data_IF_454885378269
#
_entry.id   IF_454885378269
#
_cell.length_a   1.000
_cell.length_b   1.000
_cell.length_c   1.000
_cell.angle_alpha   90.00
_cell.angle_beta   90.00
_cell.angle_gamma   90.00
#
_symmetry.space_group_name_H-M   'P 1'
#
loop_
_entity.id
_entity.type
_entity.pdbx_description
1 polymer ?
#
# COMPACT_ATOMS: atom_id res chain seq x y z
N UNK A 1 -24.03 14.98 4.69
CA UNK A 1 -23.51 14.39 4.01
C UNK A 1 -23.30 13.20 4.72
N UNK A 2 -23.83 11.49 4.21
CA UNK A 2 -23.43 10.46 4.76
C UNK A 2 -22.34 9.98 5.17
N UNK A 3 -21.55 9.35 6.00
CA UNK A 3 -20.57 8.49 6.21
C UNK A 3 -19.20 9.87 6.02
N UNK A 4 -19.22 10.54 6.39
CA UNK A 4 -18.33 11.64 6.47
C UNK A 4 -16.81 11.38 6.74
N UNK A 5 -16.95 10.91 7.80
CA UNK A 5 -15.83 10.22 9.05
C UNK A 5 -15.56 9.15 8.02
N UNK A 6 -15.58 8.49 8.02
CA UNK A 6 -15.12 7.25 6.82
C UNK A 6 -15.26 7.50 5.34
N UNK A 7 -14.92 8.45 4.88
CA UNK A 7 -14.51 9.05 3.54
C UNK A 7 -13.25 10.06 4.31
N UNK A 8 -12.81 10.48 5.16
CA UNK A 8 -11.78 11.38 5.67
C UNK A 8 -10.68 9.90 5.85
N UNK A 9 -11.17 9.24 6.45
CA UNK A 9 -10.44 7.75 7.14
C UNK A 9 -10.20 7.45 5.59
N UNK A 10 -10.82 6.89 4.47
CA UNK A 10 -10.25 6.78 3.48
C UNK A 10 -9.79 7.54 2.12
N UNK A 11 -9.76 8.79 2.42
CA UNK A 11 -8.98 9.32 1.57
C UNK A 11 -7.53 9.48 2.23
N UNK A 12 -7.73 9.73 3.20
CA UNK A 12 -5.94 9.63 4.24
C UNK A 12 -5.59 8.60 3.80
N UNK A 13 -6.22 7.75 4.37
CA UNK A 13 -5.53 6.00 3.92
C UNK A 13 -4.99 6.05 2.51
N UNK A 14 -6.04 6.51 1.57
CA UNK A 14 -5.46 6.32 0.50
C UNK A 14 -4.41 7.24 -0.30
N UNK A 15 -4.28 8.39 -0.15
CA UNK A 15 -3.04 9.31 0.02
C UNK A 15 -1.98 8.73 0.71
N UNK A 16 -1.44 8.00 2.25
CA UNK A 16 -0.71 7.26 2.94
C UNK A 16 0.21 6.45 2.30
N UNK A 17 -1.41 5.34 0.76
CA UNK A 17 -1.12 3.95 -0.05
C UNK A 17 -0.07 4.82 -1.00
N UNK A 18 -0.53 5.60 -1.56
CA UNK A 18 0.23 6.42 -2.90
C UNK A 18 1.85 7.13 -2.16
N UNK A 19 1.78 7.93 -0.99
CA UNK A 19 3.21 8.15 -0.61
C UNK A 19 3.86 6.68 -0.35
N UNK A 20 3.33 5.32 0.70
CA UNK A 20 4.50 4.17 0.71
C UNK A 20 4.75 3.63 -0.60
N UNK A 21 4.17 3.90 -1.71
CA UNK A 21 4.53 3.21 -2.66
C UNK A 21 5.08 4.03 -3.56
N UNK A 22 5.46 5.34 -3.46
CA UNK A 22 6.18 6.27 -4.03
C UNK A 22 7.34 6.42 -2.91
N UNK A 23 7.72 6.14 -1.70
CA UNK A 23 8.94 5.94 -0.66
C UNK A 23 9.22 4.62 -1.04
N UNK A 24 8.86 3.55 -1.23
CA UNK A 24 9.00 2.40 -1.38
C UNK A 24 10.37 1.86 -2.93
N UNK A 25 9.32 3.25 -4.16
CA UNK A 25 10.50 3.21 -5.25
C UNK A 25 11.61 4.38 -5.08
N UNK A 26 11.57 5.04 -4.03
CA UNK A 26 12.66 5.63 -3.63
C UNK A 26 13.41 4.97 -3.43
N UNK A 27 13.74 4.07 -2.36
CA UNK A 27 14.49 3.11 -1.48
C UNK A 27 15.15 2.13 -2.94
N UNK A 28 14.48 1.49 -3.85
CA UNK A 28 14.65 0.61 -4.90
C UNK A 28 15.59 1.22 -5.54
N UNK A 29 15.50 2.35 -6.08
CA UNK A 29 15.95 3.11 -6.41
C UNK A 29 17.59 3.55 -6.30
N UNK A 30 17.75 3.99 -4.92
CA UNK A 30 18.90 3.71 -4.05
C UNK A 30 19.80 2.59 -4.33
N UNK A 31 19.05 1.60 -3.92
CA UNK A 31 19.65 -0.06 -4.05
C UNK A 31 20.04 0.08 -5.71
N UNK A 32 19.05 0.71 -6.78
CA UNK A 32 20.01 0.30 -7.82
C UNK A 32 21.26 1.59 -7.97
N UNK A 33 21.28 2.23 -7.60
CA UNK A 33 22.64 2.83 -7.66
C UNK A 33 23.88 2.62 -6.72
N UNK A 34 23.39 1.80 -5.90
CA UNK A 34 24.67 0.61 -5.49
C UNK A 34 24.93 -0.69 -6.11
N UNK A 35 24.01 -0.96 -7.15
CA UNK A 35 24.12 -1.79 -8.08
C UNK A 35 25.18 -1.30 -9.33
N UNK A 36 24.30 -0.73 -9.50
CA UNK A 36 24.92 0.28 -10.69
C UNK A 36 26.34 0.64 -10.65
N UNK A 37 26.82 0.78 -9.47
CA UNK A 37 28.74 1.15 -9.58
C UNK A 37 29.38 -0.28 -9.27
N UNK A 38 29.00 -1.28 -9.53
CA UNK A 38 29.23 -2.78 -9.63
C UNK A 38 29.15 -3.32 -11.24
N UNK A 39 30.17 -3.20 -12.04
CA UNK A 39 30.52 -3.01 -13.38
C UNK A 39 29.62 -4.06 -14.42
N UNK A 40 29.50 -5.54 -13.56
CA UNK A 40 29.24 -6.83 -13.80
C UNK A 40 27.56 -7.10 -14.11
N UNK A 41 26.97 -6.32 -12.84
CA UNK A 41 25.65 -6.29 -12.78
C UNK A 41 24.66 -4.79 -12.98
N UNK A 42 25.74 -3.71 -13.99
CA UNK A 42 25.12 -2.59 -14.75
C UNK A 42 23.95 -2.51 -15.33
N UNK A 43 24.05 -4.43 -16.15
CA UNK A 43 23.24 -4.33 -17.62
C UNK A 43 21.80 -4.59 -17.04
N UNK A 44 22.21 -5.31 -15.86
CA UNK A 44 19.82 -5.65 -14.91
C UNK A 44 19.60 -4.44 -14.64
N UNK A 45 20.14 -3.65 -14.09
CA UNK A 45 20.16 -1.79 -13.85
C UNK A 45 18.70 -1.25 -15.06
N UNK A 46 18.77 -1.64 -16.16
CA UNK A 46 17.61 -0.85 -16.63
C UNK A 46 16.15 -1.64 -16.69
N UNK A 47 16.44 -3.13 -16.73
CA UNK A 47 15.29 -4.26 -16.56
C UNK A 47 14.46 -3.94 -15.09
N UNK A 48 15.64 -3.96 -14.25
CA UNK A 48 14.90 -3.45 -12.74
C UNK A 48 14.02 -1.75 -12.83
N UNK A 49 14.67 -1.05 -13.38
CA UNK A 49 13.89 0.06 -13.05
C UNK A 49 12.53 0.41 -13.94
N UNK A 50 12.47 -0.71 -15.28
CA UNK A 50 11.11 -0.90 -16.22
C UNK A 50 10.29 -1.23 -14.87
N UNK A 51 10.70 -2.42 -14.10
CA UNK A 51 9.49 -3.25 -13.79
C UNK A 51 9.26 -2.51 -11.79
N UNK A 52 10.20 -1.57 -11.47
CA UNK A 52 9.98 -0.76 -10.52
C UNK A 52 8.95 0.47 -10.75
N UNK A 53 8.88 0.97 -12.35
CA UNK A 53 8.12 1.66 -12.34
C UNK A 53 6.50 1.39 -12.47
N UNK A 54 6.29 -0.01 -13.20
CA UNK A 54 5.15 -0.73 -13.27
C UNK A 54 4.45 -1.19 -11.48
N UNK A 55 5.50 -1.47 -11.42
CA UNK A 55 5.56 -1.70 -9.80
C UNK A 55 4.67 -0.29 -9.10
N UNK A 56 5.45 0.83 -9.37
CA UNK A 56 4.92 1.88 -8.46
C UNK A 56 3.49 2.51 -9.23
N UNK A 57 3.26 2.06 -10.39
CA UNK A 57 2.22 2.23 -11.42
C UNK A 57 0.86 1.55 -10.60
N UNK A 58 1.18 0.29 -10.34
CA UNK A 58 0.13 -0.81 -10.16
C UNK A 58 0.06 -0.19 -8.66
N UNK A 59 0.66 0.39 -7.45
CA UNK A 59 0.54 0.76 -6.24
C UNK A 59 -0.06 1.97 -6.20
N UNK A 60 -0.02 2.89 -6.80
CA UNK A 60 -0.79 4.31 -7.48
C UNK A 60 -1.89 3.88 -7.50
N UNK A 61 -2.47 3.41 -8.16
CA UNK A 61 -3.79 2.60 -9.10
C UNK A 61 -4.18 2.49 -7.34
N UNK A 62 -3.72 1.02 -7.02
CA UNK A 62 -4.27 0.64 -5.19
C UNK A 62 -5.05 1.57 -4.59
N UNK A 63 -3.57 3.20 -4.11
CA UNK A 63 -4.63 4.22 -3.75
C UNK A 63 -5.69 5.25 -4.38
N UNK A 64 -5.58 5.46 -5.62
CA UNK A 64 -6.93 5.87 -6.29
C UNK A 64 -7.92 5.23 -6.32
N UNK A 65 -8.43 3.67 -6.08
CA UNK A 65 -8.90 2.88 -5.67
C UNK A 65 -9.97 3.21 -4.43
N UNK A 66 -9.13 2.86 -3.34
CA UNK A 66 -9.07 3.54 -2.12
C UNK A 66 -9.62 4.96 -2.14
N UNK A 67 -9.34 5.82 -2.53
CA UNK A 67 -9.85 6.84 -2.58
C UNK A 67 -11.18 7.11 -3.74
N UNK A 68 -11.15 6.62 -4.62
CA UNK A 68 -12.87 6.53 -6.03
C UNK A 68 -13.76 5.47 -4.92
N UNK A 69 -13.48 4.88 -4.24
CA UNK A 69 -14.39 3.78 -3.43
C UNK A 69 -14.85 4.46 -2.00
N UNK A 70 -13.57 5.25 -1.43
CA UNK A 70 -14.22 6.18 -0.12
C UNK A 70 -15.22 7.28 -0.81
N UNK A 71 -15.05 7.44 -1.85
CA UNK A 71 -15.88 8.69 -2.36
C UNK A 71 -17.13 8.48 -2.38
N UNK A 72 -17.71 7.21 -3.08
CA UNK A 72 -18.84 5.73 -3.68
C UNK A 72 -19.02 5.69 -1.97
N UNK A 73 -19.18 5.85 -0.65
CA UNK A 73 -19.10 5.75 0.55
C UNK A 73 -20.24 6.83 0.79
N UNK A 74 -20.07 8.29 0.25
CA UNK A 74 -20.80 9.20 0.25
C UNK A 74 -22.41 9.14 -0.56
N UNK A 75 -22.38 8.31 -1.10
CA UNK A 75 -23.02 8.02 -1.93
C UNK A 75 -24.52 6.97 -1.81
N UNK A 76 -25.34 7.26 -1.92
CA UNK A 76 -26.43 6.23 -1.59
C UNK A 76 -25.75 4.75 -2.03
N UNK A 77 -24.47 4.23 -2.90
CA UNK A 77 -23.94 3.04 -3.12
C UNK A 77 -22.85 2.26 -2.27
N UNK A 78 -23.18 2.60 -0.60
CA UNK A 78 -22.60 1.96 -0.24
C UNK A 78 -21.60 0.92 -0.11
N UNK A 79 -22.38 0.23 -0.43
CA UNK A 79 -22.01 -1.57 -0.64
C UNK A 79 -21.16 -1.48 -2.04
N UNK A 80 -21.04 -0.88 -3.07
CA UNK A 80 -19.95 -1.13 -4.08
C UNK A 80 -18.81 -0.09 -3.58
N UNK A 81 -18.98 1.09 -2.57
CA UNK A 81 -17.77 1.76 -2.56
C UNK A 81 -16.71 0.77 -1.20
N UNK A 82 -17.38 -0.03 -0.50
CA UNK A 82 -17.17 -1.02 0.52
C UNK A 82 -16.06 -1.91 -0.48
N UNK A 83 -17.18 -2.66 -1.50
CA UNK A 83 -16.18 -3.49 -2.04
C UNK A 83 -14.83 -3.27 -2.66
N UNK A 84 -14.79 -1.67 -3.29
CA UNK A 84 -13.77 -1.25 -4.13
C UNK A 84 -12.59 -1.43 -3.41
N UNK A 85 -12.98 -0.60 -2.09
CA UNK A 85 -11.79 -0.17 -1.49
C UNK A 85 -11.48 -1.76 -0.68
N UNK A 86 -12.06 -2.83 -0.27
CA UNK A 86 -12.01 -4.10 -0.38
C UNK A 86 -11.53 -4.36 -1.01
N UNK A 87 -11.49 -4.83 -2.41
CA UNK A 87 -10.10 -4.82 -3.44
C UNK A 87 -8.98 -4.21 -3.48
N UNK A 88 -9.10 -3.16 -2.96
CA UNK A 88 -7.49 -2.21 -2.96
C UNK A 88 -6.53 -2.11 -1.65
N UNK A 89 -7.61 -2.59 -0.34
CA UNK A 89 -6.86 -2.75 0.95
C UNK A 89 -6.06 -3.66 0.66
N UNK A 90 -7.44 -5.21 -0.01
CA UNK A 90 -6.78 -6.29 0.39
C UNK A 90 -5.84 -6.91 -0.22
N UNK A 91 -5.39 -6.59 -1.56
CA UNK A 91 -4.16 -6.77 -2.33
C UNK A 91 -3.00 -6.17 -1.96
N UNK A 92 -2.75 -4.65 -0.92
CA UNK A 92 -2.24 -4.55 -0.15
C UNK A 92 -1.68 -5.54 1.16
N UNK A 93 -2.41 -5.43 2.14
CA UNK A 93 -2.57 -6.68 2.68
C UNK A 93 -2.01 -7.72 2.63
N UNK A 94 -2.55 -8.68 1.34
CA UNK A 94 -1.92 -9.65 0.86
C UNK A 94 -0.44 -9.41 0.55
N UNK A 95 0.27 -8.55 0.42
CA UNK A 95 1.35 -8.03 -0.35
C UNK A 95 2.31 -7.94 1.10
N UNK A 96 1.57 -7.71 1.97
CA UNK A 96 2.57 -7.44 3.48
C UNK A 96 2.06 -8.61 4.20
N UNK A 97 1.58 -9.47 4.58
CA UNK A 97 1.49 -11.20 4.48
C UNK A 97 2.46 -11.69 3.62
N UNK A 98 2.83 -11.87 2.38
CA UNK A 98 3.81 -12.23 1.51
C UNK A 98 5.04 -12.15 1.88
N UNK A 99 5.15 -10.67 2.55
CA UNK A 99 6.47 -9.93 2.89
C UNK A 99 7.14 -10.75 4.66
N UNK A 100 5.99 -10.37 5.32
CA UNK A 100 6.23 -11.07 6.78
C UNK A 100 6.96 -12.73 6.70
N UNK A 101 5.66 -13.33 5.94
CA UNK A 101 6.13 -14.89 6.17
C UNK A 101 7.68 -14.94 5.01
N UNK A 102 7.86 -14.10 4.48
CA UNK A 102 9.58 -14.40 3.93
C UNK A 102 10.43 -14.01 4.64
N UNK A 103 10.34 -12.89 5.39
CA UNK A 103 10.97 -12.04 6.59
C UNK A 103 11.21 -13.53 7.60
N UNK A 104 10.34 -14.01 7.68
CA UNK A 104 9.92 -14.98 9.14
C UNK A 104 11.29 -16.52 8.10
N UNK A 105 10.73 -16.42 6.71
CA UNK A 105 11.73 -17.39 6.45
C UNK A 105 13.09 -17.73 6.26
N UNK A 106 13.24 -16.37 5.64
CA UNK A 106 15.04 -16.31 5.65
C UNK A 106 15.66 -15.42 6.57
N UNK A 107 15.04 -14.25 7.94
CA UNK A 107 16.25 -13.93 8.75
C UNK A 107 14.93 -14.48 10.19
N UNK A 108 14.29 -15.64 10.54
CA UNK A 108 13.69 -15.92 11.30
C UNK A 108 12.86 -15.13 12.27
N UNK A 109 12.92 -15.55 13.60
CA UNK A 109 12.37 -14.55 14.49
C UNK A 109 12.91 -13.13 14.80
N UNK A 110 14.15 -12.94 14.89
CA UNK A 110 15.09 -11.71 15.14
C UNK A 110 14.38 -10.55 13.90
N UNK A 111 14.36 -11.08 12.63
CA UNK A 111 14.13 -10.87 11.29
C UNK A 111 12.97 -10.22 11.33
N UNK A 112 12.11 -10.99 12.20
CA UNK A 112 10.26 -10.78 12.34
C UNK A 112 10.16 -9.38 12.94
N UNK A 113 10.80 -9.15 14.12
CA UNK A 113 10.99 -8.23 14.88
C UNK A 113 11.22 -6.86 14.40
N UNK A 114 12.50 -6.72 13.93
CA UNK A 114 13.10 -5.57 13.22
C UNK A 114 12.25 -5.14 12.02
N UNK A 115 11.32 -6.40 11.19
CA UNK A 115 10.64 -5.88 10.44
C UNK A 115 9.74 -5.56 10.62
N UNK A 116 8.90 -5.75 11.53
CA UNK A 116 7.66 -5.32 12.48
C UNK A 116 7.70 -4.06 13.01
N UNK A 117 8.84 -3.58 13.27
CA UNK A 117 9.32 -2.05 13.68
C UNK A 117 9.38 -1.58 12.90
N UNK A 118 10.26 -1.69 11.70
CA UNK A 118 10.19 -1.06 10.28
C UNK A 118 8.79 -0.62 9.78
N UNK A 119 8.13 -1.85 9.95
CA UNK A 119 6.94 -1.83 9.32
C UNK A 119 5.55 -1.00 10.00
N UNK A 120 5.74 -1.02 11.48
CA UNK A 120 5.18 0.09 12.45
C UNK A 120 5.45 1.13 11.82
N UNK A 121 7.00 2.11 11.79
CA UNK A 121 7.04 2.87 11.37
C UNK A 121 6.27 3.36 9.48
N UNK A 122 6.13 2.09 8.99
CA UNK A 122 5.61 2.46 8.02
C UNK A 122 4.47 3.16 7.12
N UNK A 123 4.36 4.30 6.56
CA UNK A 123 3.07 5.50 6.23
C UNK A 123 2.33 3.78 5.70
N UNK A 124 2.90 2.99 4.96
CA UNK A 124 1.91 2.20 3.94
C UNK A 124 1.10 1.31 5.10
N UNK A 125 1.47 0.92 6.44
CA UNK A 125 0.67 -0.20 7.22
C UNK A 125 -0.26 0.62 7.46
N UNK A 126 -0.18 2.47 7.74
CA UNK A 126 -1.01 2.99 8.75
C UNK A 126 -2.37 3.61 7.57
N UNK A 127 -1.75 3.60 6.02
CA UNK A 127 -2.65 3.77 5.35
C UNK A 127 -3.96 2.39 5.16
N UNK A 128 -3.18 1.39 5.07
CA UNK A 128 -4.15 -0.20 4.91
C UNK A 128 -5.21 -0.28 6.10
N UNK A 129 -4.29 -0.01 7.63
CA UNK A 129 -5.21 -0.10 8.64
C UNK A 129 -6.33 1.28 8.60
N UNK A 130 -6.09 2.18 8.76
CA UNK A 130 -7.08 3.27 8.47
C UNK A 130 -8.12 3.11 7.25
N UNK A 131 -7.82 2.69 6.39
CA UNK A 131 -8.32 2.37 4.89
C UNK A 131 -9.57 0.71 5.02
N UNK A 132 -9.13 0.31 6.19
CA UNK A 132 -10.09 -1.58 6.88
C UNK A 132 -11.13 -0.39 7.81
N UNK A 133 -10.49 0.59 8.55
CA UNK A 133 -10.97 1.10 9.62
C UNK A 133 -12.50 1.92 9.02
N UNK A 134 -11.69 2.79 7.78
CA UNK A 134 -12.81 3.70 7.60
C UNK A 134 -14.10 2.52 6.58
N UNK A 135 -13.32 1.64 5.99
CA UNK A 135 -14.71 0.77 5.34
C UNK A 135 -15.68 0.46 6.53
N UNK A 136 -15.13 -0.04 7.64
CA UNK A 136 -15.61 -0.74 9.02
C UNK A 136 -16.75 0.14 9.55
N UNK A 137 -16.41 2.10 9.60
CA UNK A 137 -17.11 2.46 10.38
C UNK A 137 -18.57 3.06 9.32
N UNK A 138 -18.18 2.74 8.32
CA UNK A 138 -19.26 3.14 7.36
C UNK A 138 -20.69 2.03 7.54
N UNK A 139 -21.61 2.77 7.79
CA UNK A 139 -22.80 2.30 7.86
C UNK A 139 -23.87 2.56 6.70
N UNK A 140 -24.59 1.68 5.93
CA UNK A 140 -25.51 2.03 5.37
C UNK A 140 -26.88 2.74 6.10
N UNK A 141 -27.30 3.82 5.53
CA UNK A 141 -28.32 4.51 5.91
C UNK A 141 -29.71 4.14 6.11
N UNK A 142 -30.24 3.24 7.90
CA UNK A 142 -31.23 3.20 7.67
C UNK A 142 -32.43 4.30 7.90
#
# INVERSE_FOLDING_TARGET
MQNMKSFILCLIGGILLIVAGAVGSIGALEFMTLIGTIPELEFIVPYVDILLKVLVFIASLGGIGVIAGGFLLTTPRVGTGKFIIGIAAGMGLIGLIIQLVKVVYFAGIEGLFNLLEAISQSIGWIGIILTIFGRRTASAPE
#
